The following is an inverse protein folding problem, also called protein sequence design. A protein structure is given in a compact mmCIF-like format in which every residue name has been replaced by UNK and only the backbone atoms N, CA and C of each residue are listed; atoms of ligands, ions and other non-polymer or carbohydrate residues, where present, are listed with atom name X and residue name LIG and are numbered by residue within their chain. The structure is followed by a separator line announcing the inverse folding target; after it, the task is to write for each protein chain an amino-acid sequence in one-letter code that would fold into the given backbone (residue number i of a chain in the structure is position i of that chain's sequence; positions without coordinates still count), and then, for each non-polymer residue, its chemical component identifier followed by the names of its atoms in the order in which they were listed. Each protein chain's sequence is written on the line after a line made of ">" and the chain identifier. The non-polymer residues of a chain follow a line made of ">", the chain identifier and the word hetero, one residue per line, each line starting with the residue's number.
data_IF_038966864946
#
_entry.id   IF_038966864946
#
_cell.length_a   1.000
_cell.length_b   1.000
_cell.length_c   1.000
_cell.angle_alpha   90.00
_cell.angle_beta   90.00
_cell.angle_gamma   90.00
#
_symmetry.space_group_name_H-M   'P 1'
#
loop_
_entity.id
_entity.type
_entity.pdbx_description
1 polymer ?
#
# COMPACT_ATOMS: atom_id res chain seq x y z
N UNK A 1 -14.71 -2.04 25.60
CA UNK A 1 -15.69 -1.64 25.64
C UNK A 1 -16.49 -0.77 26.68
N UNK A 2 -17.36 0.67 26.39
CA UNK A 2 -17.89 1.41 27.42
C UNK A 2 -18.39 0.35 28.58
N UNK A 3 -18.04 0.92 29.98
CA UNK A 3 -18.60 -0.02 31.15
C UNK A 3 -20.60 0.23 31.37
N UNK A 4 -20.89 0.41 30.70
CA UNK A 4 -22.45 1.51 30.07
C UNK A 4 -23.02 0.41 29.22
N UNK A 5 -22.70 -1.10 28.35
CA UNK A 5 -23.25 -1.88 27.97
C UNK A 5 -23.87 -2.65 28.49
N UNK A 6 -25.47 -2.45 28.98
CA UNK A 6 -25.61 -4.25 29.80
C UNK A 6 -25.22 -5.51 28.69
N UNK A 7 -24.86 -6.55 29.57
CA UNK A 7 -24.98 -8.30 29.03
C UNK A 7 -23.27 -7.98 28.19
N UNK A 8 -22.68 -6.95 28.60
CA UNK A 8 -20.91 -7.20 28.09
C UNK A 8 -20.20 -6.65 28.84
N UNK A 9 -20.39 -6.72 30.20
CA UNK A 9 -19.17 -6.43 31.15
C UNK A 9 -18.48 -7.71 31.50
N UNK A 10 -17.78 -8.81 30.78
CA UNK A 10 -16.94 -9.66 30.80
C UNK A 10 -17.66 -10.53 29.59
N UNK A 11 -16.24 -10.80 28.89
CA UNK A 11 -16.03 -11.25 27.68
C UNK A 11 -15.09 -12.50 28.17
N UNK A 12 -15.44 -13.67 28.55
CA UNK A 12 -14.63 -14.69 28.50
C UNK A 12 -13.70 -15.07 27.30
N UNK A 13 -12.72 -14.90 27.54
CA UNK A 13 -11.21 -15.38 26.73
C UNK A 13 -10.20 -16.33 26.82
N UNK A 14 -10.83 -17.18 25.70
CA UNK A 14 -9.61 -18.93 25.56
C UNK A 14 -8.84 -18.52 26.46
N UNK A 15 -7.77 -19.30 27.10
CA UNK A 15 -6.27 -19.54 27.97
C UNK A 15 -5.59 -18.74 26.44
N UNK A 16 -5.70 -19.51 25.35
CA UNK A 16 -4.76 -19.03 24.19
C UNK A 16 -4.95 -18.36 23.61
N UNK A 17 -6.32 -17.39 23.93
CA UNK A 17 -6.76 -16.10 22.99
C UNK A 17 -5.27 -15.11 23.04
N UNK A 18 -5.12 -14.65 22.24
CA UNK A 18 -3.93 -13.36 21.55
C UNK A 18 -4.18 -12.49 20.98
N UNK A 19 -4.00 -11.08 21.08
CA UNK A 19 -4.25 -9.72 20.84
C UNK A 19 -3.19 -9.72 19.74
N UNK A 20 -3.54 -8.96 18.81
CA UNK A 20 -2.58 -8.75 17.46
C UNK A 20 -3.12 -7.24 16.85
N UNK A 21 -2.74 -6.55 17.04
CA UNK A 21 -2.43 -4.86 16.53
C UNK A 21 -1.95 -4.52 15.59
N UNK A 22 -2.32 -3.84 14.69
CA UNK A 22 -1.58 -3.39 13.43
C UNK A 22 -1.37 -1.63 13.99
N UNK A 23 -0.85 -0.79 13.60
CA UNK A 23 -1.01 0.47 13.62
C UNK A 23 0.24 1.25 12.12
N UNK A 24 -0.35 1.79 11.73
CA UNK A 24 0.66 2.43 11.22
C UNK A 24 0.87 3.89 11.67
N UNK A 25 2.60 4.19 11.35
CA UNK A 25 3.43 4.79 12.66
C UNK A 25 3.91 6.17 11.91
N UNK A 26 4.28 6.98 12.81
CA UNK A 26 4.40 8.72 11.79
C UNK A 26 3.65 9.19 10.74
N UNK A 27 2.32 9.04 10.90
CA UNK A 27 1.26 9.89 9.79
C UNK A 27 0.89 10.81 10.61
N UNK A 28 -0.04 11.96 9.86
CA UNK A 28 -0.22 13.01 10.35
C UNK A 28 -1.41 12.71 11.15
N UNK A 29 -1.85 13.14 12.29
CA UNK A 29 -3.09 12.44 12.76
C UNK A 29 -3.10 11.39 13.88
N UNK A 30 -1.74 10.52 13.87
CA UNK A 30 -1.90 9.38 14.66
C UNK A 30 -1.07 10.03 15.91
N UNK A 31 -1.79 9.31 17.03
CA UNK A 31 -1.55 9.62 18.35
C UNK A 31 0.03 8.55 18.31
N UNK A 32 0.22 8.97 19.99
CA UNK A 32 1.19 8.52 20.35
C UNK A 32 0.57 7.09 21.28
N UNK A 33 1.02 6.06 21.35
CA UNK A 33 0.29 4.82 22.30
C UNK A 33 1.01 5.48 23.39
N UNK A 34 0.05 5.22 24.57
CA UNK A 34 0.25 5.15 26.01
C UNK A 34 1.55 4.24 26.16
N UNK A 35 2.75 4.93 26.98
CA UNK A 35 3.38 4.25 27.67
C UNK A 35 2.96 2.73 28.17
N UNK A 36 1.97 3.04 29.08
CA UNK A 36 1.89 1.54 29.86
C UNK A 36 1.20 0.52 28.54
N UNK A 37 0.43 1.28 27.42
CA UNK A 37 0.02 0.16 26.81
C UNK A 37 0.87 -0.53 25.82
N UNK A 38 1.96 0.33 25.69
CA UNK A 38 3.47 -0.13 24.61
C UNK A 38 3.79 -1.14 25.24
N UNK A 39 4.30 -1.01 26.36
CA UNK A 39 5.23 -1.80 27.23
C UNK A 39 4.41 -3.36 27.79
N UNK A 40 3.27 -2.97 27.36
CA UNK A 40 2.26 -4.60 27.61
C UNK A 40 2.43 -5.53 26.12
N UNK A 41 2.94 -5.16 25.19
CA UNK A 41 3.19 -5.45 23.65
C UNK A 41 4.77 -5.45 23.46
N UNK A 42 4.32 -6.92 22.64
CA UNK A 42 5.51 -7.50 21.49
C UNK A 42 5.96 -5.84 20.30
N UNK A 43 6.47 -5.35 20.16
CA UNK A 43 6.51 -4.19 19.47
C UNK A 43 7.50 -4.96 18.24
N UNK A 44 7.09 -5.21 16.62
CA UNK A 44 7.49 -5.40 15.92
C UNK A 44 7.12 -4.45 14.46
N UNK A 45 8.36 -3.48 14.44
CA UNK A 45 8.63 -3.00 13.35
C UNK A 45 8.88 -3.68 12.08
N UNK A 46 7.56 -3.30 11.00
CA UNK A 46 7.34 -3.81 9.75
C UNK A 46 8.44 -2.70 8.91
N UNK A 47 9.84 -3.18 8.08
CA UNK A 47 10.35 -2.40 7.75
C UNK A 47 9.40 -2.37 6.52
N UNK A 48 10.50 -1.03 5.29
CA UNK A 48 9.92 -1.01 4.07
C UNK A 48 9.74 -2.04 3.23
N UNK A 49 9.16 -2.04 2.34
CA UNK A 49 9.32 -3.16 1.32
C UNK A 49 10.11 -2.95 0.55
N UNK A 50 11.17 -4.35 0.12
CA UNK A 50 12.12 -4.39 -0.86
C UNK A 50 11.92 -4.52 -2.06
N UNK A 51 12.90 -4.63 -3.15
CA UNK A 51 12.24 -5.08 -3.95
C UNK A 51 11.99 -6.42 -4.38
N UNK A 52 12.88 -7.16 -3.65
CA UNK A 52 12.45 -8.75 -3.37
C UNK A 52 11.71 -9.07 -3.42
N UNK A 53 11.10 -8.80 -1.94
CA UNK A 53 9.68 -8.86 -1.16
C UNK A 53 8.68 -8.49 -2.27
N UNK A 54 8.44 -7.20 -2.83
CA UNK A 54 7.77 -7.10 -3.87
C UNK A 54 7.26 -7.31 -5.00
N UNK A 55 8.33 -8.20 -5.39
CA UNK A 55 8.51 -9.40 -6.83
C UNK A 55 7.45 -10.58 -6.10
N UNK A 56 7.79 -11.00 -5.07
CA UNK A 56 7.58 -11.89 -4.65
C UNK A 56 5.85 -12.16 -4.35
N UNK A 57 5.57 -10.58 -3.98
CA UNK A 57 4.08 -10.78 -3.14
C UNK A 57 3.70 -10.34 -4.50
N UNK A 58 4.05 -9.76 -5.89
CA UNK A 58 3.42 -9.57 -7.07
C UNK A 58 3.13 -11.18 -7.79
N UNK A 59 4.31 -11.75 -7.77
CA UNK A 59 4.03 -13.29 -8.32
C UNK A 59 3.11 -14.12 -7.78
N UNK A 60 3.07 -13.82 -6.45
CA UNK A 60 2.24 -14.85 -5.56
C UNK A 60 0.53 -14.27 -5.48
N UNK A 61 0.33 -13.17 -5.37
CA UNK A 61 -1.17 -12.60 -5.76
C UNK A 61 -1.87 -12.68 -7.39
N UNK A 62 -0.27 -12.15 -8.47
CA UNK A 62 -0.44 -12.43 -9.77
C UNK A 62 0.46 -13.22 -10.71
N UNK A 63 0.05 -14.39 -10.67
CA UNK A 63 1.11 -15.06 -11.46
C UNK A 63 1.14 -15.45 -12.60
N UNK A 64 0.22 -14.72 -13.13
CA UNK A 64 -0.07 -14.36 -14.95
C UNK A 64 0.32 -13.13 -15.45
N UNK A 65 0.67 -12.43 -14.52
CA UNK A 65 1.85 -11.00 -14.50
C UNK A 65 2.96 -11.33 -15.73
N UNK A 66 2.62 -10.57 -16.97
CA UNK A 66 3.82 -11.17 -17.82
C UNK A 66 4.79 -10.36 -16.86
N UNK A 67 6.53 -10.84 -17.23
CA UNK A 67 7.74 -10.05 -16.58
C UNK A 67 8.08 -8.82 -16.77
N UNK A 68 7.80 -8.67 -18.39
CA UNK A 68 8.08 -6.87 -18.28
C UNK A 68 6.83 -6.10 -17.62
N UNK A 69 5.88 -6.67 -17.26
CA UNK A 69 5.03 -5.83 -16.87
C UNK A 69 5.04 -5.68 -15.37
N UNK A 70 4.93 -6.89 -14.34
CA UNK A 70 5.68 -6.88 -13.37
C UNK A 70 7.05 -6.16 -12.71
N UNK A 71 7.94 -5.54 -13.98
CA UNK A 71 9.02 -4.83 -13.98
C UNK A 71 8.70 -3.98 -13.58
N UNK A 72 8.05 -3.24 -14.57
CA UNK A 72 7.47 -1.84 -14.92
C UNK A 72 6.70 -1.42 -13.61
N UNK A 73 5.57 -2.40 -12.86
CA UNK A 73 4.68 -1.51 -11.96
C UNK A 73 5.84 -2.03 -10.36
N UNK A 74 6.81 -3.10 -10.33
CA UNK A 74 7.82 -2.63 -9.51
C UNK A 74 8.26 -1.85 -9.46
N UNK A 75 8.98 -1.57 -10.47
CA UNK A 75 9.67 -0.22 -10.76
C UNK A 75 9.36 1.09 -10.37
N UNK A 76 8.19 1.39 -10.42
CA UNK A 76 7.30 2.38 -10.86
C UNK A 76 6.97 2.38 -8.77
N UNK A 77 6.53 1.10 -8.32
CA UNK A 77 5.92 1.24 -6.93
C UNK A 77 7.82 2.11 -6.33
N UNK A 78 9.01 1.05 -7.10
CA UNK A 78 10.45 1.71 -5.94
C UNK A 78 10.71 3.25 -6.42
N UNK A 79 10.54 3.66 -7.58
CA UNK A 79 10.48 4.93 -7.74
C UNK A 79 9.92 6.37 -6.85
N UNK A 80 8.55 5.47 -6.75
CA UNK A 80 7.89 6.36 -5.91
C UNK A 80 8.50 6.53 -4.57
N UNK A 81 8.74 4.85 -3.99
CA UNK A 81 9.23 4.94 -2.60
C UNK A 81 10.39 6.02 -2.20
N UNK A 82 11.49 5.84 -3.54
CA UNK A 82 12.72 6.68 -3.55
C UNK A 82 12.31 8.45 -3.66
N UNK A 83 11.21 8.87 -4.70
CA UNK A 83 10.77 9.72 -4.32
C UNK A 83 10.26 10.66 -2.90
N UNK A 84 9.13 9.53 -2.21
CA UNK A 84 8.69 9.65 -0.61
C UNK A 84 10.74 9.63 0.55
N UNK A 85 11.02 9.13 0.13
CA UNK A 85 12.38 9.02 0.88
C UNK A 85 13.31 10.18 0.59
N UNK A 86 13.24 10.93 -0.71
CA UNK A 86 13.61 11.95 -0.65
C UNK A 86 12.99 13.15 -0.67
N UNK A 87 11.75 12.85 0.38
CA UNK A 87 10.61 14.04 0.60
C UNK A 87 9.86 14.88 -0.68
N UNK A 88 10.14 14.90 -1.64
CA UNK A 88 9.48 14.66 -2.94
C UNK A 88 7.96 14.94 -3.03
N UNK A 89 7.30 13.79 -2.42
CA UNK A 89 6.09 13.00 -2.23
C UNK A 89 6.01 12.60 -0.85
N UNK A 90 4.64 12.78 -0.40
CA UNK A 90 4.47 12.38 0.37
C UNK A 90 3.65 10.84 0.44
N UNK A 91 3.81 9.94 1.92
CA UNK A 91 3.67 8.68 1.68
C UNK A 91 2.58 7.95 0.93
N UNK A 92 1.62 8.91 1.06
CA UNK A 92 0.09 8.56 0.54
C UNK A 92 0.29 7.69 -0.89
N UNK A 93 1.03 8.40 -2.09
CA UNK A 93 1.34 7.81 -3.15
C UNK A 93 2.20 6.37 -3.17
N UNK A 94 2.64 5.90 -1.93
CA UNK A 94 2.85 4.57 -1.21
C UNK A 94 1.99 3.53 -1.18
N UNK A 95 0.97 3.43 -1.78
CA UNK A 95 -0.34 2.72 -1.75
C UNK A 95 -0.08 1.69 -2.29
N UNK A 96 0.41 0.07 -1.33
CA UNK A 96 0.21 -1.15 -2.36
C UNK A 96 -1.07 -1.67 -2.92
N UNK A 97 -1.80 -1.09 -1.78
CA UNK A 97 -2.87 -1.63 -1.97
C UNK A 97 -4.00 -0.94 -3.19
N UNK A 98 -3.68 0.28 -3.51
CA UNK A 98 -3.93 0.71 -4.65
C UNK A 98 -2.59 0.37 -5.63
N UNK A 99 -1.73 0.09 -5.89
CA UNK A 99 -1.11 -1.00 -6.60
C UNK A 99 -1.87 -2.17 -6.79
N UNK A 100 -1.83 -3.07 -6.34
CA UNK A 100 -2.71 -4.23 -6.53
C UNK A 100 -4.05 -4.31 -6.96
N UNK A 101 -4.90 -3.00 -6.64
CA UNK A 101 -6.57 -2.65 -7.09
C UNK A 101 -5.94 -2.02 -8.53
N UNK A 102 -5.36 -1.13 -8.76
CA UNK A 102 -5.04 -1.19 -10.34
C UNK A 102 -4.82 -2.46 -10.79
N UNK A 103 -4.31 -3.30 -10.60
CA UNK A 103 -3.84 -4.64 -11.41
C UNK A 103 -4.90 -5.78 -11.97
N UNK A 104 -5.81 -5.42 -10.75
CA UNK A 104 -6.89 -5.83 -10.34
C UNK A 104 -7.81 -5.70 -11.48
N UNK A 105 -8.03 -4.00 -11.52
CA UNK A 105 -8.96 -3.47 -12.92
C UNK A 105 -8.35 -3.65 -14.64
N UNK A 106 -7.11 -3.63 -14.13
CA UNK A 106 -6.62 -4.25 -15.57
C UNK A 106 -6.98 -5.28 -15.84
N UNK A 107 -7.03 -6.71 -15.20
CA UNK A 107 -7.27 -7.72 -15.16
C UNK A 107 -9.16 -7.88 -16.11
N UNK A 108 -9.28 -6.77 -15.28
CA UNK A 108 -11.09 -6.20 -15.52
C UNK A 108 -10.97 -5.64 -16.97
N UNK A 109 -10.04 -5.29 -17.71
CA UNK A 109 -10.36 -4.77 -19.11
C UNK A 109 -10.07 -3.27 -19.09
N UNK A 110 -9.21 -2.67 -17.91
CA UNK A 110 -9.34 -1.27 -17.97
C UNK A 110 -7.70 -1.01 -18.49
N UNK A 111 -7.35 -0.21 -18.81
CA UNK A 111 -5.78 0.29 -19.52
C UNK A 111 -5.29 0.29 -18.22
N UNK A 112 -4.00 0.16 -18.81
CA UNK A 112 -2.90 0.10 -17.43
C UNK A 112 -2.85 1.67 -16.43
N UNK A 113 -2.49 2.45 -17.57
CA UNK A 113 -2.17 3.71 -17.54
C UNK A 113 -3.34 4.55 -16.64
N UNK A 114 -4.54 3.98 -16.87
CA UNK A 114 -5.71 4.35 -15.78
C UNK A 114 -6.26 3.88 -15.22
N UNK A 115 -5.89 2.71 -14.80
CA UNK A 115 -5.90 1.61 -13.41
C UNK A 115 -4.86 2.30 -12.53
N UNK A 116 -3.90 2.79 -12.73
CA UNK A 116 -2.58 3.23 -11.84
C UNK A 116 -3.37 4.91 -11.58
N UNK A 117 -3.86 5.33 -12.75
CA UNK A 117 -4.02 6.81 -12.26
C UNK A 117 -4.88 6.75 -11.05
N UNK A 118 -6.07 5.98 -11.30
CA UNK A 118 -7.03 5.68 -10.46
C UNK A 118 -6.28 5.36 -9.03
N UNK A 119 -5.49 4.24 -8.85
CA UNK A 119 -5.23 3.31 -8.05
C UNK A 119 -4.08 4.05 -7.33
N UNK A 120 -3.38 5.08 -7.77
CA UNK A 120 -2.21 5.74 -6.76
C UNK A 120 -2.19 6.96 -7.17
N UNK A 121 -2.57 7.82 -8.72
CA UNK A 121 -2.38 9.35 -8.53
C UNK A 121 -3.19 10.10 -7.87
N UNK A 122 -4.54 9.86 -8.26
CA UNK A 122 -5.52 10.25 -7.58
C UNK A 122 -5.77 10.20 -6.21
N UNK A 123 -5.06 9.85 -5.36
CA UNK A 123 -4.67 9.76 -4.16
C UNK A 123 -3.89 10.94 -3.58
N UNK A 124 -3.26 11.24 -4.43
CA UNK A 124 -2.03 12.19 -4.01
C UNK A 124 -3.27 13.91 -4.22
N UNK A 125 -3.34 14.54 -2.78
CA UNK A 125 -4.57 15.46 -2.81
C UNK A 125 -3.77 16.88 -3.18
N UNK A 126 -2.66 16.98 -3.42
CA UNK A 126 -1.52 18.06 -3.45
C UNK A 126 -0.88 18.21 -5.31
N UNK A 127 -1.62 19.26 -5.68
CA UNK A 127 -1.33 19.10 -7.31
C UNK A 127 0.16 19.50 -7.47
N UNK A 128 1.29 19.55 -7.05
CA UNK A 128 2.23 19.26 -7.17
C UNK A 128 2.85 18.40 -6.86
N UNK A 129 2.83 17.52 -6.12
CA UNK A 129 2.82 16.19 -5.73
C UNK A 129 2.43 15.04 -6.88
N UNK A 130 1.28 15.35 -6.92
CA UNK A 130 0.51 14.77 -8.22
C UNK A 130 0.72 14.62 -9.41
N UNK A 131 1.86 15.64 -9.94
CA UNK A 131 2.46 16.03 -11.44
C UNK A 131 3.31 14.86 -11.13
N UNK A 132 4.16 15.29 -9.73
CA UNK A 132 5.55 14.49 -9.71
C UNK A 132 5.28 12.78 -9.95
N UNK A 133 4.01 12.27 -9.12
CA UNK A 133 3.79 11.01 -9.54
C UNK A 133 3.36 10.58 -10.83
N UNK A 134 2.43 11.49 -11.17
CA UNK A 134 2.07 11.40 -13.21
C UNK A 134 3.43 11.30 -13.71
N UNK A 135 4.27 11.83 -13.58
CA UNK A 135 5.46 11.52 -14.07
C UNK A 135 6.73 10.56 -13.98
N UNK A 136 6.29 9.77 -12.95
CA UNK A 136 6.92 8.92 -12.16
C UNK A 136 6.19 7.56 -13.10
N UNK A 137 4.59 7.31 -12.97
CA UNK A 137 3.73 6.71 -13.72
C UNK A 137 4.21 6.95 -15.55
N UNK A 138 4.33 7.60 -16.15
CA UNK A 138 4.56 7.81 -17.61
C UNK A 138 5.58 7.59 -18.07
N UNK A 139 6.57 7.53 -16.64
CA UNK A 139 8.25 6.91 -17.61
C UNK A 139 7.95 4.90 -17.48
N UNK A 140 7.20 5.11 -16.46
CA UNK A 140 7.25 3.07 -16.28
C UNK A 140 5.51 2.45 -16.88
N UNK A 141 4.71 3.21 -16.62
CA UNK A 141 3.48 2.75 -17.77
C UNK A 141 2.90 3.69 -19.19
N UNK A 142 3.81 2.99 -20.05
CA UNK A 142 3.08 3.54 -21.30
C UNK A 142 1.68 3.89 -21.45
N UNK A 143 1.46 4.68 -22.19
CA UNK A 143 0.06 4.72 -22.30
C UNK A 143 -0.71 4.37 -23.34
N UNK A 144 -0.14 3.73 -24.46
CA UNK A 144 -0.47 2.81 -25.40
C UNK A 144 -0.68 1.37 -24.99
N UNK A 145 -0.15 1.32 -23.58
CA UNK A 145 -0.62 -0.59 -23.04
C UNK A 145 -1.77 -0.74 -22.84
N UNK A 146 -2.00 -1.84 -22.96
CA UNK A 146 -3.51 -2.65 -23.30
C UNK A 146 -2.90 -3.56 -22.16
N UNK A 147 -4.69 -4.55 -21.68
CA UNK A 147 -4.57 -5.11 -20.56
C UNK A 147 -3.91 -6.56 -21.07
N UNK A 148 -4.02 -7.05 -22.32
CA UNK A 148 -2.52 -7.88 -23.30
C UNK A 148 -1.60 -7.42 -23.10
N UNK A 149 -0.79 -6.34 -22.94
CA UNK A 149 0.55 -6.01 -22.34
C UNK A 149 1.35 -6.75 -20.66
N UNK A 150 -0.30 -6.69 -20.58
CA UNK A 150 -0.07 -6.96 -18.62
C UNK A 150 0.29 -8.70 -18.06
N UNK A 151 -0.97 -9.08 -18.96
CA UNK A 151 -1.77 -10.53 -19.00
C UNK A 151 -1.12 -11.46 -19.97
#
# INVERSE_FOLDING_TARGET
>A
LPASMPGYDKIPLHPAARMIGTMNYGYAGTRELNEALVSRFLVIDMPPLTEETLFYLMQSKFPDLKPAAREALAGLYLDLQKKAKQAEITTRALDLRGLFGAIGTMRQGLSPYLAVQIGIVNKCFDLFEKEIVRDVVRTRIPEEWTPQDIF
#
